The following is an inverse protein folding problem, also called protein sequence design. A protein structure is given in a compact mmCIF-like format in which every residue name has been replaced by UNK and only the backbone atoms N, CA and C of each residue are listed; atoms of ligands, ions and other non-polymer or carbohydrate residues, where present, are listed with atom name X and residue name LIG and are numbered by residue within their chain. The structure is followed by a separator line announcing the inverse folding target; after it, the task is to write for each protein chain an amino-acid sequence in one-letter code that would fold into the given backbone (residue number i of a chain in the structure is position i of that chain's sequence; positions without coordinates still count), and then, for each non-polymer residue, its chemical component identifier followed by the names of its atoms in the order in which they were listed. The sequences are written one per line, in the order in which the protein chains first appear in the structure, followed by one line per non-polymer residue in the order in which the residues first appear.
data_IF_193301518623
#
_entry.id   IF_193301518623
#
_cell.length_a   1.000
_cell.length_b   1.000
_cell.length_c   1.000
_cell.angle_alpha   90.00
_cell.angle_beta   90.00
_cell.angle_gamma   90.00
#
_symmetry.space_group_name_H-M   'P 1'
#
loop_
_entity.id
_entity.type
_entity.pdbx_description
1 polymer ?
#
# COMPACT_ATOMS: atom_id res chain seq x y z
N UNK A 1 41.40 -3.13 -5.84
CA UNK A 1 41.36 -3.28 -7.38
C UNK A 1 40.69 -4.24 -7.70
N UNK A 2 41.19 -5.66 -7.12
CA UNK A 2 40.95 -6.96 -7.44
C UNK A 2 39.13 -7.00 -7.61
N UNK A 3 38.44 -6.66 -6.55
CA UNK A 3 36.83 -6.30 -6.43
C UNK A 3 36.44 -5.18 -7.49
N UNK A 4 37.03 -4.05 -7.53
CA UNK A 4 36.50 -3.25 -8.98
C UNK A 4 36.94 -3.72 -9.85
N UNK A 5 37.63 -4.16 -10.48
CA UNK A 5 37.77 -5.45 -11.57
C UNK A 5 36.49 -6.28 -12.24
N UNK A 6 36.64 -7.20 -11.03
CA UNK A 6 35.29 -8.05 -10.86
C UNK A 6 33.91 -7.43 -11.34
N UNK A 7 34.19 -6.25 -10.66
CA UNK A 7 32.22 -5.65 -10.47
C UNK A 7 32.21 -5.13 -12.03
N UNK A 8 33.59 -4.17 -12.63
CA UNK A 8 33.24 -3.93 -13.68
C UNK A 8 33.37 -5.06 -15.19
N UNK A 9 33.91 -6.46 -14.47
CA UNK A 9 33.30 -7.71 -15.85
C UNK A 9 31.82 -8.19 -15.35
N UNK A 10 31.43 -8.29 -14.61
CA UNK A 10 30.32 -8.17 -14.01
C UNK A 10 29.04 -7.30 -15.05
N UNK A 11 29.23 -5.61 -15.06
CA UNK A 11 28.87 -5.02 -15.78
C UNK A 11 29.11 -5.28 -17.52
N UNK A 12 30.03 -5.68 -17.99
CA UNK A 12 30.30 -6.21 -19.29
C UNK A 12 29.87 -7.39 -19.54
N UNK A 13 29.63 -8.33 -19.13
CA UNK A 13 28.70 -9.56 -18.99
C UNK A 13 27.25 -9.73 -19.47
N UNK A 14 26.92 -8.85 -17.97
CA UNK A 14 25.62 -8.29 -18.21
C UNK A 14 25.16 -7.64 -19.72
N UNK A 15 26.14 -6.64 -19.98
CA UNK A 15 25.94 -5.27 -21.12
C UNK A 15 25.96 -6.99 -22.70
N UNK A 16 26.77 -7.72 -22.68
CA UNK A 16 27.39 -8.32 -23.31
C UNK A 16 26.74 -9.49 -24.10
N UNK A 17 26.10 -10.30 -22.71
CA UNK A 17 24.72 -11.45 -22.76
C UNK A 17 23.70 -11.43 -23.65
N UNK A 18 23.41 -10.21 -23.79
CA UNK A 18 22.19 -9.62 -25.23
C UNK A 18 22.89 -10.22 -26.44
N UNK A 19 23.77 -10.13 -26.99
CA UNK A 19 24.13 -10.85 -27.90
C UNK A 19 24.66 -12.07 -28.60
N UNK A 20 24.82 -13.38 -27.17
CA UNK A 20 25.14 -14.09 -26.97
C UNK A 20 24.04 -15.70 -27.37
N UNK A 21 24.49 -16.11 -27.70
CA UNK A 21 23.82 -17.66 -28.16
C UNK A 21 23.64 -18.52 -26.93
N UNK A 22 22.73 -19.17 -26.80
CA UNK A 22 22.16 -19.96 -25.91
C UNK A 22 23.42 -20.79 -25.04
N UNK A 23 24.38 -21.25 -25.83
CA UNK A 23 25.15 -22.22 -25.30
C UNK A 23 26.12 -21.48 -24.50
N UNK A 24 26.66 -20.03 -25.06
CA UNK A 24 27.46 -19.03 -24.03
C UNK A 24 26.64 -18.45 -23.07
N UNK A 25 25.47 -18.27 -23.04
CA UNK A 25 24.63 -17.85 -22.13
C UNK A 25 24.00 -19.05 -20.52
N UNK A 26 24.09 -20.04 -21.12
CA UNK A 26 24.58 -21.42 -19.70
C UNK A 26 25.44 -21.06 -19.39
N UNK A 27 26.76 -21.33 -20.26
CA UNK A 27 28.29 -21.26 -19.41
C UNK A 27 28.51 -20.09 -18.81
N UNK A 28 27.98 -18.51 -18.67
CA UNK A 28 28.06 -17.53 -18.28
C UNK A 28 27.32 -17.52 -16.98
N UNK A 29 26.09 -18.57 -17.09
CA UNK A 29 25.25 -19.03 -15.80
C UNK A 29 25.76 -19.19 -14.91
N UNK A 30 26.42 -20.39 -15.17
CA UNK A 30 26.93 -22.24 -14.65
C UNK A 30 28.15 -21.30 -13.78
N UNK A 31 28.99 -20.18 -14.44
CA UNK A 31 29.85 -19.62 -14.21
C UNK A 31 29.94 -18.39 -12.95
N UNK A 32 28.38 -18.12 -13.20
CA UNK A 32 28.54 -16.59 -12.24
C UNK A 32 27.44 -17.76 -10.85
N UNK A 33 26.50 -18.14 -10.91
CA UNK A 33 25.42 -18.40 -10.23
C UNK A 33 26.08 -18.91 -8.40
N UNK A 34 27.03 -19.23 -8.52
CA UNK A 34 27.58 -19.72 -7.33
C UNK A 34 28.48 -18.34 -6.80
N UNK A 35 28.89 -17.58 -7.45
CA UNK A 35 29.14 -16.36 -7.06
C UNK A 35 28.16 -15.36 -5.76
N UNK A 36 26.51 -15.84 -6.06
CA UNK A 36 25.60 -15.61 -4.89
C UNK A 36 25.92 -15.83 -3.56
N UNK A 37 27.19 -16.81 -3.03
CA UNK A 37 27.62 -17.49 -1.80
C UNK A 37 28.70 -16.21 -1.36
N UNK A 38 29.30 -15.47 -2.07
CA UNK A 38 29.82 -14.31 -1.56
C UNK A 38 29.66 -13.19 -1.51
N UNK A 39 29.91 -12.28 -0.53
CA UNK A 39 29.34 -10.77 0.18
C UNK A 39 29.37 -9.96 -1.21
N UNK A 40 28.25 -10.35 -2.16
CA UNK A 40 28.19 -10.01 -3.82
C UNK A 40 27.73 -8.84 -3.66
N UNK A 41 27.42 -7.96 -4.91
CA UNK A 41 28.24 -6.84 -5.46
C UNK A 41 26.54 -6.74 -6.06
N UNK A 42 25.88 -5.31 -6.39
CA UNK A 42 24.80 -5.68 -7.31
C UNK A 42 24.91 -5.81 -8.63
N UNK A 43 26.31 -5.43 -9.03
CA UNK A 43 26.71 -5.75 -10.71
C UNK A 43 26.28 -7.49 -11.04
N UNK A 44 26.66 -8.23 -9.82
CA UNK A 44 27.15 -9.65 -10.23
C UNK A 44 25.44 -10.12 -10.38
N UNK A 45 24.95 -9.67 -9.42
CA UNK A 45 22.76 -9.97 -9.67
C UNK A 45 21.93 -9.44 -10.66
N UNK A 46 22.94 -8.22 -11.26
CA UNK A 46 22.10 -7.78 -12.35
C UNK A 46 22.42 -8.34 -14.08
N UNK A 47 23.45 -9.04 -13.44
CA UNK A 47 24.40 -9.33 -14.56
C UNK A 47 23.71 -10.78 -14.85
N UNK A 48 23.22 -11.37 -13.73
CA UNK A 48 23.04 -12.99 -13.74
C UNK A 48 21.23 -12.82 -13.43
N UNK A 49 20.61 -12.16 -13.64
CA UNK A 49 19.68 -11.40 -13.98
C UNK A 49 18.79 -11.41 -15.34
N UNK A 50 19.91 -10.39 -16.00
CA UNK A 50 20.39 -10.46 -17.49
C UNK A 50 19.90 -11.87 -18.26
N UNK A 51 21.17 -12.38 -18.31
CA UNK A 51 21.12 -13.81 -18.58
C UNK A 51 20.29 -14.91 -18.28
N UNK A 52 19.63 -14.80 -16.87
CA UNK A 52 18.24 -15.79 -16.88
C UNK A 52 17.00 -15.31 -17.51
N UNK A 53 16.59 -14.44 -18.12
CA UNK A 53 15.39 -13.46 -18.74
C UNK A 53 16.04 -13.93 -19.85
N UNK A 54 17.21 -13.98 -20.29
CA UNK A 54 17.58 -14.60 -21.91
C UNK A 54 17.63 -15.89 -22.27
N UNK A 55 17.83 -17.08 -20.97
CA UNK A 55 17.96 -18.48 -21.34
C UNK A 55 16.24 -18.91 -21.87
N UNK A 56 16.26 -20.45 -22.16
CA UNK A 56 15.20 -20.83 -22.55
C UNK A 56 15.17 -22.53 -22.75
N UNK A 57 14.08 -23.31 -22.76
CA UNK A 57 13.51 -24.37 -22.27
C UNK A 57 14.53 -24.58 -20.84
N UNK A 58 15.21 -25.91 -21.15
CA UNK A 58 15.93 -26.64 -19.97
C UNK A 58 16.87 -25.84 -19.84
N UNK A 59 17.49 -24.75 -19.96
CA UNK A 59 18.34 -24.09 -19.21
C UNK A 59 17.86 -22.94 -18.40
N UNK A 60 17.04 -22.43 -18.79
CA UNK A 60 15.57 -21.86 -18.25
C UNK A 60 15.37 -22.42 -16.90
N UNK A 61 14.64 -23.18 -17.16
CA UNK A 61 14.20 -24.53 -16.42
C UNK A 61 15.22 -24.68 -14.66
N UNK A 62 16.69 -25.42 -15.25
CA UNK A 62 18.06 -25.28 -14.62
C UNK A 62 17.88 -24.48 -13.81
N UNK A 63 18.17 -23.07 -14.25
CA UNK A 63 17.95 -21.80 -13.49
C UNK A 63 17.33 -21.31 -12.33
N UNK A 64 16.14 -22.06 -12.77
CA UNK A 64 14.69 -21.98 -12.06
C UNK A 64 15.26 -22.67 -10.69
N UNK A 65 15.41 -23.80 -10.91
CA UNK A 65 15.22 -24.80 -10.14
C UNK A 65 16.49 -24.42 -9.10
N UNK A 66 17.83 -23.65 -9.49
CA UNK A 66 19.20 -23.89 -8.86
C UNK A 66 18.34 -22.58 -7.90
N UNK A 67 17.90 -21.65 -8.30
CA UNK A 67 17.25 -20.58 -7.88
C UNK A 67 16.15 -21.13 -6.15
N UNK A 68 15.32 -22.08 -6.44
CA UNK A 68 14.16 -22.48 -5.51
C UNK A 68 15.20 -23.35 -4.71
N UNK A 69 16.06 -24.07 -5.03
CA UNK A 69 16.80 -24.85 -3.99
C UNK A 69 17.49 -23.94 -3.02
N UNK A 70 17.96 -22.65 -3.30
CA UNK A 70 18.78 -22.08 -2.55
C UNK A 70 18.14 -21.20 -1.88
N UNK A 71 16.65 -20.44 -2.36
CA UNK A 71 15.81 -19.94 -1.37
C UNK A 71 15.42 -21.05 -0.31
N UNK A 72 15.04 -22.56 -0.91
CA UNK A 72 14.49 -23.74 0.43
C UNK A 72 15.82 -24.23 1.24
N UNK A 73 17.12 -23.88 1.02
CA UNK A 73 18.28 -24.26 1.94
C UNK A 73 18.04 -23.61 3.30
N UNK A 74 17.53 -23.64 3.99
CA UNK A 74 17.84 -23.20 5.74
C UNK A 74 18.94 -22.78 6.07
N UNK A 75 20.04 -23.95 5.68
CA UNK A 75 21.77 -23.66 6.23
C UNK A 75 22.45 -22.74 5.36
N UNK A 76 21.11 -22.12 4.28
CA UNK A 76 22.00 -21.25 3.72
C UNK A 76 21.89 -19.74 4.52
N UNK A 77 22.89 -18.60 4.26
CA UNK A 77 23.08 -17.52 4.30
C UNK A 77 22.43 -16.75 3.79
N UNK A 78 20.88 -15.77 5.15
CA UNK A 78 19.71 -15.44 4.66
C UNK A 78 20.13 -14.68 3.68
N UNK A 79 20.66 -13.29 3.01
CA UNK A 79 21.15 -12.97 1.62
C UNK A 79 21.38 -13.37 0.63
N UNK A 80 21.65 -14.70 0.55
CA UNK A 80 21.43 -15.49 -0.20
C UNK A 80 19.96 -15.54 -0.92
N UNK A 81 19.31 -16.13 0.39
CA UNK A 81 17.71 -16.49 0.39
C UNK A 81 17.43 -15.01 -0.37
N UNK A 82 17.34 -14.71 0.40
CA UNK A 82 17.23 -13.36 -0.30
C UNK A 82 17.24 -13.12 -1.71
N UNK A 83 18.48 -12.56 -2.00
CA UNK A 83 18.95 -12.59 -3.47
C UNK A 83 17.84 -13.50 -4.60
N UNK A 84 18.02 -14.80 -3.91
CA UNK A 84 16.90 -15.90 -4.79
C UNK A 84 15.78 -15.16 -4.92
N UNK A 85 14.99 -14.81 -3.99
CA UNK A 85 13.75 -14.45 -4.04
C UNK A 85 13.68 -13.01 -5.21
N UNK A 86 14.80 -12.23 -5.05
CA UNK A 86 14.35 -11.18 -5.97
C UNK A 86 14.60 -11.26 -7.73
N UNK A 87 15.49 -12.45 -7.75
CA UNK A 87 15.89 -13.02 -9.47
C UNK A 87 14.04 -13.95 -9.41
N UNK A 88 13.80 -14.50 -8.57
CA UNK A 88 12.51 -15.22 -9.01
C UNK A 88 11.29 -14.18 -9.70
N UNK A 89 11.25 -13.06 -8.63
CA UNK A 89 10.41 -12.00 -8.78
C UNK A 89 10.47 -11.13 -10.70
N UNK A 90 11.77 -11.29 -10.59
CA UNK A 90 12.24 -10.69 -12.08
C UNK A 90 11.57 -11.79 -13.10
N UNK A 91 12.06 -13.02 -12.62
CA UNK A 91 11.85 -13.53 -13.93
C UNK A 91 10.17 -14.39 -13.75
N UNK A 92 9.65 -14.56 -12.80
CA UNK A 92 8.05 -14.67 -12.89
C UNK A 92 7.47 -14.53 -13.84
N UNK A 93 7.70 -13.67 -14.77
CA UNK A 93 6.86 -12.98 -15.91
C UNK A 93 7.02 -14.17 -16.99
N UNK A 94 8.52 -14.93 -17.05
CA UNK A 94 8.64 -16.19 -18.06
C UNK A 94 8.59 -17.59 -17.55
N UNK A 95 8.11 -17.70 -16.46
CA UNK A 95 7.71 -19.08 -15.54
C UNK A 95 6.14 -19.47 -16.00
N UNK A 96 6.20 -21.24 -16.70
CA UNK A 96 4.79 -21.31 -16.58
C UNK A 96 3.97 -21.91 -15.57
N UNK A 97 2.95 -22.14 -15.76
CA UNK A 97 2.21 -22.63 -14.94
C UNK A 97 2.84 -23.20 -13.30
N UNK A 98 3.58 -24.45 -14.14
CA UNK A 98 4.11 -25.56 -13.38
C UNK A 98 5.14 -24.92 -11.48
N UNK A 99 5.81 -23.50 -12.72
CA UNK A 99 7.01 -23.01 -12.09
C UNK A 99 6.20 -22.13 -11.27
N UNK A 100 5.27 -21.51 -11.99
CA UNK A 100 4.75 -20.40 -10.63
C UNK A 100 4.02 -20.97 -9.68
N UNK A 101 3.70 -22.10 -9.59
CA UNK A 101 2.84 -23.02 -8.47
C UNK A 101 3.93 -23.41 -7.43
N UNK A 102 5.31 -23.53 -7.97
CA UNK A 102 6.56 -24.01 -7.00
C UNK A 102 6.80 -22.77 -6.81
N UNK A 103 6.96 -22.23 -7.15
CA UNK A 103 7.60 -20.70 -6.63
C UNK A 103 6.51 -20.00 -5.66
N UNK A 104 5.81 -20.41 -5.91
CA UNK A 104 4.34 -20.02 -4.75
C UNK A 104 4.26 -20.92 -3.69
N UNK A 105 3.94 -21.86 -3.43
CA UNK A 105 3.99 -23.12 -2.38
C UNK A 105 5.17 -22.60 -1.48
N UNK A 106 6.22 -22.59 -2.34
CA UNK A 106 8.11 -23.06 -1.57
C UNK A 106 7.56 -20.80 -0.59
N UNK A 107 7.06 -20.22 -1.03
CA UNK A 107 7.07 -18.87 -0.38
C UNK A 107 6.37 -19.08 0.41
N UNK A 108 4.71 -19.09 0.06
CA UNK A 108 4.01 -19.31 1.24
C UNK A 108 4.51 -20.35 2.46
N UNK A 109 5.01 -21.56 2.02
CA UNK A 109 5.86 -22.45 3.37
C UNK A 109 7.10 -21.51 4.29
N UNK A 110 7.71 -20.66 3.50
CA UNK A 110 8.78 -19.92 4.19
C UNK A 110 7.70 -18.59 4.71
N UNK A 111 6.83 -17.83 4.21
CA UNK A 111 6.13 -16.93 4.86
C UNK A 111 5.60 -17.33 5.97
N UNK A 112 4.91 -18.51 6.14
CA UNK A 112 4.21 -18.96 7.20
C UNK A 112 5.30 -19.73 8.63
N UNK A 113 6.38 -19.41 8.19
CA UNK A 113 7.33 -20.50 9.49
C UNK A 113 7.75 -19.47 10.15
N UNK A 114 7.29 -18.87 11.42
CA UNK A 114 8.01 -18.43 12.47
C UNK A 114 9.33 -18.38 12.55
N UNK A 115 9.52 -19.77 12.14
CA UNK A 115 11.53 -19.92 12.37
C UNK A 115 12.13 -19.38 11.44
N UNK A 116 11.45 -19.03 10.35
CA UNK A 116 12.50 -18.16 9.48
C UNK A 116 12.76 -16.86 9.72
N UNK A 117 13.83 -16.41 9.07
CA UNK A 117 14.11 -15.07 9.61
C UNK A 117 13.29 -14.20 8.41
N UNK A 118 12.99 -12.93 9.18
CA UNK A 118 11.93 -12.09 8.92
C UNK A 118 12.30 -11.51 7.77
N UNK A 119 13.81 -10.81 7.38
CA UNK A 119 13.89 -10.20 5.99
C UNK A 119 13.60 -11.20 4.98
N UNK A 120 14.05 -12.66 5.02
CA UNK A 120 13.22 -13.53 4.36
C UNK A 120 12.09 -13.81 3.78
N UNK A 121 11.29 -14.01 5.21
CA UNK A 121 9.59 -13.60 5.21
C UNK A 121 9.42 -12.81 4.51
N UNK A 122 9.74 -11.45 4.43
CA UNK A 122 8.99 -10.31 4.47
C UNK A 122 9.36 -10.33 2.38
N UNK A 123 10.77 -10.92 2.31
CA UNK A 123 11.14 -11.13 0.54
C UNK A 123 10.10 -12.13 0.17
N UNK A 124 9.76 -13.11 0.48
CA UNK A 124 8.95 -14.18 -0.11
C UNK A 124 7.36 -13.61 0.34
N UNK A 125 6.65 -12.49 0.91
CA UNK A 125 5.42 -11.56 0.85
C UNK A 125 5.68 -10.78 -0.37
N UNK A 126 6.56 -10.11 -0.65
CA UNK A 126 6.76 -9.43 -2.06
C UNK A 126 7.04 -10.24 -3.10
N UNK A 127 7.17 -11.30 -3.03
CA UNK A 127 7.35 -12.57 -4.15
C UNK A 127 5.97 -12.97 -4.47
N UNK A 128 5.20 -13.53 -3.42
CA UNK A 128 3.54 -14.18 -2.96
C UNK A 128 3.19 -12.84 -4.07
N UNK A 129 3.21 -11.20 -3.78
CA UNK A 129 2.92 -10.05 -4.79
C UNK A 129 3.01 -9.98 -5.83
N UNK A 130 4.01 -10.49 -6.49
CA UNK A 130 4.79 -10.18 -7.63
C UNK A 130 3.97 -11.80 -8.74
N UNK A 131 3.99 -12.82 -7.71
CA UNK A 131 3.16 -13.98 -8.15
C UNK A 131 1.40 -13.83 -8.37
N UNK A 132 1.10 -12.80 -7.53
CA UNK A 132 -0.66 -12.45 -7.84
C UNK A 132 -1.48 -12.12 -9.13
N UNK A 133 -0.17 -11.44 -9.68
CA UNK A 133 -0.92 -11.25 -11.04
C UNK A 133 -1.23 -12.13 -12.01
N UNK A 134 -0.87 -13.74 -11.88
CA UNK A 134 -1.22 -15.06 -12.42
C UNK A 134 -1.67 -16.12 -11.68
N UNK A 135 -2.74 -15.96 -10.57
CA UNK A 135 -3.00 -16.42 -9.26
C UNK A 135 -4.28 -16.95 -10.18
N UNK A 136 -4.64 -18.58 -9.81
CA UNK A 136 -6.24 -18.66 -9.65
C UNK A 136 -6.96 -18.52 -8.88
N UNK A 137 -8.33 -19.04 -8.12
CA UNK A 137 -9.00 -18.66 -7.16
C UNK A 137 -8.77 -19.47 -5.88
N UNK A 138 -8.12 -20.63 -6.13
CA UNK A 138 -7.49 -21.47 -5.38
C UNK A 138 -6.49 -20.60 -4.54
N UNK A 139 -5.56 -20.87 -5.44
CA UNK A 139 -4.28 -19.69 -5.18
C UNK A 139 -4.54 -18.61 -3.77
N UNK A 140 -5.53 -17.83 -4.69
CA UNK A 140 -5.95 -16.48 -3.68
C UNK A 140 -6.64 -16.90 -2.47
N UNK A 141 -7.52 -18.04 -2.68
CA UNK A 141 -8.24 -18.26 -1.29
C UNK A 141 -7.34 -18.66 -0.09
N UNK A 142 -6.36 -19.73 -0.62
CA UNK A 142 -5.13 -20.18 0.57
C UNK A 142 -4.40 -19.17 1.15
N UNK A 143 -4.17 -17.85 -0.34
CA UNK A 143 -3.07 -16.66 0.61
C UNK A 143 -4.13 -15.85 1.25
N UNK A 144 -5.47 -15.56 1.46
CA UNK A 144 -6.01 -14.83 1.95
C UNK A 144 -5.93 -15.56 3.19
N UNK A 145 -6.56 -16.88 3.34
CA UNK A 145 -6.80 -17.82 4.45
C UNK A 145 -5.41 -17.59 5.47
N UNK A 146 -4.47 -17.48 4.94
CA UNK A 146 -2.84 -17.72 5.56
C UNK A 146 -2.93 -16.42 6.53
N UNK A 147 -2.91 -15.25 5.53
CA UNK A 147 -2.54 -13.67 5.68
C UNK A 147 -3.83 -13.99 7.21
N UNK A 148 -4.69 -14.44 7.06
CA UNK A 148 -6.32 -14.16 8.33
C UNK A 148 -5.33 -14.69 9.54
N UNK A 149 -4.93 -16.00 9.29
CA UNK A 149 -4.67 -16.99 10.36
C UNK A 149 -3.51 -16.82 11.39
N UNK A 150 -2.41 -15.85 10.47
CA UNK A 150 -0.98 -14.93 10.41
C UNK A 150 -1.87 -13.84 11.53
N UNK A 151 -2.75 -12.87 10.95
CA UNK A 151 -3.42 -12.13 11.51
C UNK A 151 -3.59 -12.04 12.59
N UNK A 152 -4.73 -13.76 13.03
CA UNK A 152 -5.41 -13.78 13.95
C UNK A 152 -4.22 -14.38 15.42
N UNK A 153 -3.58 -15.47 14.87
CA UNK A 153 -2.37 -15.78 15.98
C UNK A 153 -1.49 -14.30 16.63
N UNK A 154 -1.53 -13.98 16.15
CA UNK A 154 -1.16 -12.29 16.94
C UNK A 154 -1.33 -12.04 17.87
N UNK A 155 -3.06 -12.20 17.85
CA UNK A 155 -4.18 -11.72 19.11
C UNK A 155 -3.98 -12.41 19.80
N UNK A 156 -3.49 -13.75 19.65
CA UNK A 156 -3.66 -14.49 20.96
C UNK A 156 -2.71 -14.54 22.13
N UNK A 157 -1.59 -13.61 21.75
CA UNK A 157 -0.26 -13.21 22.78
C UNK A 157 -1.17 -12.01 23.78
N UNK A 158 -0.90 -12.22 25.54
CA UNK A 158 -1.23 -11.73 26.64
C UNK A 158 -0.16 -10.40 26.85
N UNK A 159 -0.23 -9.33 27.19
CA UNK A 159 0.21 -8.22 26.89
C UNK A 159 2.11 -8.09 28.06
N UNK A 160 2.13 -9.50 28.14
CA UNK A 160 4.05 -9.62 28.95
C UNK A 160 4.88 -10.59 28.12
N UNK A 161 4.54 -10.90 27.19
CA UNK A 161 5.56 -11.05 26.11
C UNK A 161 6.20 -10.30 25.47
N UNK A 162 7.37 -9.78 25.93
CA UNK A 162 8.62 -9.01 25.41
C UNK A 162 8.47 -8.38 23.58
N UNK A 163 8.94 -6.55 24.22
CA UNK A 163 8.72 -5.41 23.50
C UNK A 163 9.42 -6.01 22.32
N UNK A 164 10.52 -6.69 22.25
CA UNK A 164 10.73 -7.57 20.84
C UNK A 164 10.16 -8.26 20.06
N UNK A 165 9.67 -9.39 20.73
CA UNK A 165 8.47 -10.16 19.92
C UNK A 165 7.04 -9.16 19.47
N UNK A 166 7.15 -7.94 20.11
CA UNK A 166 5.49 -7.18 19.74
C UNK A 166 6.28 -6.32 18.57
N UNK A 167 7.45 -5.85 18.47
CA UNK A 167 8.37 -5.21 17.64
C UNK A 167 8.33 -6.11 16.29
N UNK A 168 8.55 -7.39 16.40
CA UNK A 168 8.58 -8.04 15.52
C UNK A 168 6.92 -8.87 15.13
N UNK A 169 6.38 -8.62 15.82
CA UNK A 169 4.96 -9.08 15.66
C UNK A 169 4.01 -7.50 15.29
N UNK A 170 4.46 -6.25 15.39
CA UNK A 170 3.88 -5.05 14.79
C UNK A 170 4.41 -5.05 13.37
N UNK A 171 5.92 -5.10 13.07
CA UNK A 171 6.42 -5.86 12.07
C UNK A 171 5.52 -6.95 10.51
N UNK A 172 5.43 -8.26 11.59
CA UNK A 172 4.06 -8.90 10.80
C UNK A 172 2.90 -8.50 10.85
N UNK A 173 2.28 -7.74 11.47
CA UNK A 173 0.75 -7.48 11.72
C UNK A 173 0.96 -6.07 9.89
N UNK A 174 2.10 -5.27 9.97
CA UNK A 174 1.99 -4.41 8.79
C UNK A 174 2.34 -5.26 7.69
N UNK A 175 3.28 -5.98 7.30
CA UNK A 175 3.17 -6.97 6.21
C UNK A 175 2.17 -8.01 6.29
N UNK A 176 1.51 -8.17 7.18
CA UNK A 176 0.04 -8.87 6.62
C UNK A 176 -0.99 -8.19 5.80
N UNK A 177 -1.04 -6.67 6.55
CA UNK A 177 -2.37 -5.50 6.27
C UNK A 177 -1.41 -5.18 4.95
N UNK A 178 -0.34 -4.90 4.92
CA UNK A 178 0.53 -4.42 3.35
C UNK A 178 0.11 -5.11 2.14
N UNK A 179 0.28 -6.61 2.45
CA UNK A 179 0.27 -7.61 1.36
C UNK A 179 -1.46 -7.63 1.80
N UNK A 180 -1.91 -7.63 2.38
CA UNK A 180 -3.63 -7.57 2.02
C UNK A 180 -4.22 -6.27 1.29
N UNK A 181 -3.57 -5.50 1.93
CA UNK A 181 -3.91 -3.92 0.55
C UNK A 181 -3.43 -3.99 -0.80
N UNK A 182 -1.87 -5.18 -1.11
CA UNK A 182 -1.92 -5.15 -2.58
C UNK A 182 -3.00 -6.12 -2.80
N UNK A 183 -3.51 -7.57 -2.58
CA UNK A 183 -4.66 -8.03 -2.91
C UNK A 183 -5.58 -7.72 -3.00
N UNK A 184 -5.56 -6.27 -2.49
CA UNK A 184 -7.30 -5.97 -2.35
C UNK A 184 -8.15 -5.43 -3.53
N UNK A 185 -7.34 -5.42 -4.91
CA UNK A 185 -7.59 -5.28 -5.86
C UNK A 185 -8.53 -6.42 -6.94
N UNK A 186 -8.09 -7.66 -6.24
CA UNK A 186 -8.18 -9.10 -6.42
C UNK A 186 -9.08 -9.24 -5.58
N UNK A 187 -9.60 -9.21 -4.11
CA UNK A 187 -10.45 -9.91 -3.78
C UNK A 187 -11.87 -9.56 -3.85
N UNK A 188 -12.28 -10.91 -3.46
CA UNK A 188 -14.17 -10.90 -3.71
C UNK A 188 -14.70 -9.95 -2.03
N UNK A 189 -15.71 -10.00 -2.87
CA UNK A 189 -16.60 -10.14 -1.64
C UNK A 189 -16.13 -11.08 -0.12
N UNK A 190 -16.66 -12.38 -0.09
CA UNK A 190 -16.12 -13.19 0.95
C UNK A 190 -15.23 -13.29 1.24
N UNK A 191 -13.90 -12.45 0.51
CA UNK A 191 -12.24 -12.52 0.68
C UNK A 191 -12.74 -11.33 2.38
N UNK A 192 -13.42 -10.11 1.38
CA UNK A 192 -13.58 -9.12 2.48
C UNK A 192 -14.33 -9.31 3.75
N UNK A 193 -15.67 -9.63 3.70
CA UNK A 193 -16.19 -10.66 4.47
C UNK A 193 -15.46 -11.49 5.91
N UNK A 194 -14.57 -12.22 5.39
CA UNK A 194 -13.63 -13.03 6.38
C UNK A 194 -12.57 -11.76 6.54
N UNK A 195 -11.93 -10.91 6.08
CA UNK A 195 -10.72 -10.36 6.61
C UNK A 195 -11.65 -9.43 7.52
N UNK A 196 -12.70 -8.66 7.32
CA UNK A 196 -13.25 -7.83 8.08
C UNK A 196 -13.56 -8.47 9.41
N UNK A 197 -14.32 -9.43 9.23
CA UNK A 197 -14.85 -10.78 10.36
C UNK A 197 -13.73 -10.52 11.15
N UNK A 198 -12.37 -11.09 10.78
CA UNK A 198 -11.36 -11.22 11.95
C UNK A 198 -10.88 -9.52 12.47
N UNK A 199 -10.84 -8.67 11.72
CA UNK A 199 -10.48 -7.53 12.42
C UNK A 199 -11.80 -6.89 14.02
N UNK A 200 -13.14 -7.35 14.01
CA UNK A 200 -13.92 -6.99 14.61
C UNK A 200 -13.15 -8.05 16.22
N UNK A 201 -13.71 -6.86 17.08
CA UNK A 201 -13.46 -6.96 18.18
C UNK A 201 -11.92 -6.73 18.84
N UNK A 202 -11.06 -6.70 17.75
CA UNK A 202 -9.51 -5.84 18.02
C UNK A 202 -9.02 -5.00 18.68
N UNK A 203 -8.31 -4.54 19.84
CA UNK A 203 -8.02 -3.41 20.13
C UNK A 203 -7.57 -2.44 19.40
N UNK A 204 -6.68 -2.79 18.29
CA UNK A 204 -6.46 -2.12 17.34
C UNK A 204 -7.10 -2.04 15.95
N UNK A 205 -8.53 -2.66 16.06
CA UNK A 205 -8.99 -2.74 14.54
C UNK A 205 -9.44 -1.74 14.26
N UNK A 206 -9.32 -0.39 14.28
CA UNK A 206 -9.00 1.14 13.59
C UNK A 206 -7.61 1.59 13.15
N UNK A 207 -6.91 1.09 13.25
CA UNK A 207 -5.18 1.01 12.91
C UNK A 207 -5.50 0.08 11.65
N UNK A 208 -5.44 -1.15 12.22
CA UNK A 208 -5.52 -2.23 11.29
C UNK A 208 -6.49 -1.58 9.99
N UNK A 209 -7.71 -1.34 10.55
CA UNK A 209 -8.83 -0.87 9.02
C UNK A 209 -8.16 0.39 8.47
N UNK A 210 -7.70 0.91 8.91
CA UNK A 210 -6.46 2.50 8.15
C UNK A 210 -5.48 1.69 7.44
N UNK A 211 -4.99 0.81 7.92
CA UNK A 211 -3.49 0.33 6.86
C UNK A 211 -3.89 -0.38 6.03
N UNK A 212 -5.07 -1.73 6.05
CA UNK A 212 -5.77 -2.63 4.72
C UNK A 212 -6.10 -1.25 4.03
N UNK A 213 -6.32 0.04 4.24
CA UNK A 213 -7.45 1.13 3.09
C UNK A 213 -6.40 2.16 3.03
N UNK A 214 -5.10 2.22 3.05
CA UNK A 214 -4.00 3.16 2.96
C UNK A 214 -4.10 3.96 1.39
N UNK A 215 -4.12 2.93 0.28
CA UNK A 215 -4.14 3.13 -1.37
C UNK A 215 -4.31 1.92 -2.24
N UNK A 216 -5.08 1.86 -3.18
CA UNK A 216 -6.29 2.62 -3.60
C UNK A 216 -7.57 2.12 -3.11
N UNK A 217 -8.05 2.45 -2.40
CA UNK A 217 -9.40 1.79 -1.56
C UNK A 217 -10.67 2.16 -2.31
N UNK A 218 -10.47 3.28 -3.69
CA UNK A 218 -11.88 3.12 -4.67
C UNK A 218 -12.12 1.78 -4.61
N UNK A 219 -11.16 1.28 -5.23
CA UNK A 219 -11.42 -0.34 -5.66
C UNK A 219 -12.15 -1.34 -4.98
N UNK A 220 -11.72 -1.28 -3.62
CA UNK A 220 -12.18 -1.79 -2.55
C UNK A 220 -13.85 -1.65 -1.94
N UNK A 221 -13.82 0.10 -1.80
CA UNK A 221 -15.09 0.46 -1.42
C UNK A 221 -16.58 -0.30 -2.43
N UNK A 222 -16.11 -0.24 -3.26
CA UNK A 222 -17.17 -1.41 -4.24
C UNK A 222 -17.68 -2.17 -3.63
N UNK A 223 -16.86 -2.72 -3.21
CA UNK A 223 -17.02 -4.92 -2.70
C UNK A 223 -17.66 -4.92 -1.37
N UNK A 224 -17.57 -3.91 -0.43
CA UNK A 224 -17.92 -3.59 0.90
C UNK A 224 -19.63 -3.23 1.05
N UNK A 225 -19.96 -4.33 2.40
CA UNK A 225 -21.05 -4.11 2.58
C UNK A 225 -21.39 -2.38 3.67
N UNK A 226 -22.25 -2.39 4.16
CA UNK A 226 -22.89 -1.44 4.91
C UNK A 226 -22.36 -1.28 6.07
N UNK A 227 -22.50 -2.28 6.60
CA UNK A 227 -21.47 -2.52 8.14
C UNK A 227 -20.25 -2.46 8.26
N UNK A 228 -19.59 -3.00 6.69
CA UNK A 228 -18.26 -2.57 6.68
C UNK A 228 -17.97 -1.36 6.35
N UNK A 229 -18.52 -0.71 5.88
CA UNK A 229 -18.45 0.72 5.64
C UNK A 229 -18.38 1.16 6.82
N UNK A 230 -19.43 1.53 7.23
CA UNK A 230 -20.08 2.11 8.82
C UNK A 230 -18.50 2.02 9.64
N UNK A 231 -17.88 0.70 9.69
CA UNK A 231 -16.31 0.29 10.87
C UNK A 231 -15.45 1.07 9.94
N UNK A 232 -15.31 1.50 8.44
CA UNK A 232 -14.13 1.80 7.96
C UNK A 232 -14.49 3.75 8.12
N UNK A 233 -15.54 3.95 8.13
CA UNK A 233 -15.87 5.02 8.54
C UNK A 233 -15.45 5.73 9.88
N UNK A 234 -15.64 4.69 10.93
CA UNK A 234 -15.70 5.37 12.47
C UNK A 234 -13.49 5.18 12.73
N UNK A 235 -13.27 3.97 11.81
CA UNK A 235 -11.96 3.88 11.62
C UNK A 235 -10.68 5.40 11.10
N UNK A 236 -11.29 5.39 9.95
CA UNK A 236 -10.83 6.70 9.22
C UNK A 236 -11.11 7.93 10.21
N UNK A 237 -12.71 8.09 11.00
CA UNK A 237 -12.49 9.59 11.02
C UNK A 237 -11.64 9.31 12.60
N UNK A 238 -11.84 8.58 13.46
CA UNK A 238 -10.77 8.36 14.35
C UNK A 238 -9.14 8.63 14.16
N UNK A 239 -8.60 8.24 13.00
CA UNK A 239 -7.35 8.05 12.51
C UNK A 239 -6.94 9.82 11.57
N UNK A 240 -8.06 10.25 12.01
CA UNK A 240 -7.62 11.85 11.48
C UNK A 240 -8.33 12.67 12.64
N UNK A 241 -8.81 12.18 13.82
CA UNK A 241 -8.52 13.35 15.03
C UNK A 241 -7.88 12.37 15.49
N UNK A 242 -6.94 11.42 15.47
CA UNK A 242 -5.60 10.85 16.43
C UNK A 242 -4.48 11.78 15.79
N UNK A 243 -3.48 11.99 16.93
CA UNK A 243 -2.33 13.07 16.82
C UNK A 243 -0.97 12.02 15.90
N UNK A 244 -1.37 10.67 15.09
CA UNK A 244 -0.82 9.92 14.23
C UNK A 244 -0.42 10.85 13.16
N UNK A 245 1.05 10.15 12.70
CA UNK A 245 1.32 10.82 11.17
C UNK A 245 0.84 10.58 9.64
N UNK A 246 -0.42 9.79 10.40
CA UNK A 246 -1.29 9.46 8.71
C UNK A 246 -2.54 10.19 8.65
N UNK A 247 -2.83 10.98 9.59
CA UNK A 247 -4.37 11.89 9.10
C UNK A 247 -4.57 12.20 8.37
N UNK A 248 -3.37 12.70 7.43
CA UNK A 248 -4.08 13.05 5.62
C UNK A 248 -4.75 12.60 4.61
N UNK A 249 -3.88 11.08 5.01
CA UNK A 249 -4.26 10.07 4.40
C UNK A 249 -5.79 9.51 4.73
N UNK A 250 -5.99 9.11 5.98
CA UNK A 250 -7.70 9.39 6.48
C UNK A 250 -8.67 10.28 6.06
N UNK A 251 -8.03 11.53 5.70
CA UNK A 251 -8.77 12.44 5.19
C UNK A 251 -8.94 12.33 3.98
N UNK A 252 -7.82 12.15 3.48
CA UNK A 252 -8.32 11.75 1.52
C UNK A 252 -9.18 10.41 1.67
N UNK A 253 -8.83 9.55 2.14
CA UNK A 253 -9.81 8.00 2.17
C UNK A 253 -11.32 8.51 2.40
N UNK A 254 -11.14 9.53 3.43
CA UNK A 254 -12.49 9.86 3.82
C UNK A 254 -13.87 10.46 2.84
N UNK A 255 -13.09 11.25 2.21
CA UNK A 255 -13.25 12.30 0.32
C UNK A 255 -14.10 11.01 -0.54
N UNK A 256 -13.27 10.22 -0.96
CA UNK A 256 -13.74 8.70 -1.85
C UNK A 256 -14.36 8.23 -1.69
N UNK A 257 -14.38 7.46 0.53
CA UNK A 257 -15.94 7.01 0.76
C UNK A 257 -17.19 7.74 0.79
N UNK A 258 -16.84 8.71 1.10
CA UNK A 258 -18.44 9.95 1.16
C UNK A 258 -18.59 9.88 0.12
N UNK A 259 -18.31 9.69 -1.20
CA UNK A 259 -18.88 9.42 -2.24
C UNK A 259 -20.40 8.49 -2.13
N UNK A 260 -20.31 7.65 -1.17
CA UNK A 260 -21.31 6.02 -1.07
C UNK A 260 -21.53 6.30 -0.04
N UNK A 261 -21.34 7.18 1.25
CA UNK A 261 -22.02 7.30 2.52
C UNK A 261 -23.72 7.97 2.39
N UNK A 262 -24.16 7.30 3.23
CA UNK A 262 -26.12 7.67 3.48
C UNK A 262 -25.78 9.04 4.25
N UNK A 263 -26.35 9.49 4.60
CA UNK A 263 -27.06 11.31 4.58
C UNK A 263 -26.26 11.26 6.04
N UNK A 264 -26.44 10.37 6.64
CA UNK A 264 -25.97 10.64 8.61
C UNK A 264 -24.06 10.97 8.33
N UNK A 265 -24.13 9.40 7.54
CA UNK A 265 -22.58 9.35 7.49
C UNK A 265 -21.72 10.36 6.97
N UNK A 266 -22.49 10.75 5.84
CA UNK A 266 -22.10 12.05 4.72
C UNK A 266 -21.75 13.36 5.84
N UNK A 267 -22.72 13.42 7.11
CA UNK A 267 -22.61 14.80 7.58
C UNK A 267 -21.44 14.40 8.17
N UNK A 268 -21.35 13.50 9.12
CA UNK A 268 -20.62 13.22 10.33
C UNK A 268 -18.88 13.47 9.76
N UNK A 269 -18.81 12.61 7.87
CA UNK A 269 -17.55 13.38 7.61
C UNK A 269 -17.25 14.62 7.25
N UNK A 270 -18.51 14.99 6.78
CA UNK A 270 -18.26 16.77 6.04
C UNK A 270 -17.46 17.38 7.43
N UNK A 271 -18.34 17.29 8.63
CA UNK A 271 -18.05 18.15 9.79
C UNK A 271 -16.67 17.61 10.23
N UNK A 272 -16.36 16.61 10.33
CA UNK A 272 -14.75 15.98 10.60
C UNK A 272 -13.70 16.94 9.17
N UNK A 273 -13.85 16.74 8.32
CA UNK A 273 -13.31 17.05 7.16
C UNK A 273 -12.86 18.78 7.19
N UNK A 274 -14.42 19.84 7.79
CA UNK A 274 -14.30 21.03 7.96
C UNK A 274 -13.51 21.26 9.24
N UNK A 275 -12.85 20.23 10.10
CA UNK A 275 -12.67 20.59 11.54
C UNK A 275 -11.30 20.49 11.08
N UNK A 276 -10.39 19.80 10.09
CA UNK A 276 -8.90 19.80 9.63
C UNK A 276 -9.00 20.64 8.62
N UNK A 277 -9.66 21.54 8.27
CA UNK A 277 -9.20 23.03 7.81
C UNK A 277 -8.52 23.86 8.34
N UNK A 278 -8.76 23.73 9.87
CA UNK A 278 -8.07 24.18 10.49
C UNK A 278 -6.71 23.69 11.61
N UNK A 279 -6.50 22.50 10.98
CA UNK A 279 -5.23 21.46 11.62
C UNK A 279 -4.41 22.46 11.51
N UNK A 280 -3.45 22.52 12.28
CA UNK A 280 -1.99 22.54 12.51
C UNK A 280 -1.08 22.23 11.38
N UNK A 281 -1.17 20.93 10.91
CA UNK A 281 -0.52 20.56 10.26
C UNK A 281 -1.25 20.55 8.44
N UNK A 282 -0.41 21.22 7.66
CA UNK A 282 -0.27 21.66 6.36
C UNK A 282 -1.29 20.69 5.63
N UNK A 283 -0.54 19.41 5.58
CA UNK A 283 -0.75 18.17 4.95
C UNK A 283 -1.96 17.67 5.45
N UNK A 284 -2.74 17.78 6.75
CA UNK A 284 -3.94 17.49 6.92
C UNK A 284 -4.74 18.42 5.98
N UNK A 285 -4.34 19.58 6.30
CA UNK A 285 -5.20 20.75 5.97
C UNK A 285 -5.53 20.31 4.42
N UNK A 286 -4.65 20.30 3.42
CA UNK A 286 -4.66 20.60 2.24
C UNK A 286 -5.31 18.56 1.98
N UNK A 287 -5.35 17.65 2.59
CA UNK A 287 -6.38 16.37 2.30
C UNK A 287 -7.40 16.43 2.74
N UNK A 288 -7.46 17.17 3.60
CA UNK A 288 -9.02 17.65 3.88
C UNK A 288 -9.80 18.95 2.61
N UNK A 289 -9.43 19.46 2.54
CA UNK A 289 -9.38 20.18 1.20
C UNK A 289 -9.98 19.49 0.01
N UNK A 290 -8.72 18.82 -0.12
CA UNK A 290 -8.77 18.05 -1.66
C UNK A 290 -10.23 17.42 -1.50
N UNK A 291 -10.73 16.52 -0.43
CA UNK A 291 -11.33 15.50 0.42
C UNK A 291 -12.96 16.38 -0.23
N UNK A 292 -13.27 17.26 0.49
CA UNK A 292 -14.02 18.42 0.45
C UNK A 292 -14.88 18.84 -0.87
N UNK A 293 -13.25 19.08 -1.64
CA UNK A 293 -13.71 19.11 -3.14
C UNK A 293 -14.13 18.21 -3.81
N UNK A 294 -13.78 16.69 -3.44
CA UNK A 294 -13.98 15.59 -4.10
C UNK A 294 -15.92 15.37 -4.08
N UNK A 295 -15.88 15.73 -2.53
CA UNK A 295 -17.54 15.27 -2.20
C UNK A 295 -18.41 16.45 -2.77
N UNK A 296 -18.47 17.42 -3.06
CA UNK A 296 -18.43 19.23 -2.96
C UNK A 296 -19.77 19.25 -3.65
N UNK A 297 -20.20 18.39 -4.34
CA UNK A 297 -21.50 18.66 -5.15
C UNK A 297 -22.84 17.66 -4.10
N UNK A 298 -22.29 17.13 -3.21
CA UNK A 298 -22.76 16.35 -1.75
C UNK A 298 -23.21 17.83 -0.62
N UNK A 299 -22.11 18.50 -1.32
CA UNK A 299 -22.47 19.86 0.17
C UNK A 299 -23.85 20.71 -0.12
N UNK A 300 -24.15 21.22 0.67
CA UNK A 300 -24.96 22.30 0.69
C UNK A 300 -24.53 23.54 0.79
N UNK A 301 -25.83 24.71 0.90
CA UNK A 301 -24.59 26.35 0.30
C UNK A 301 -24.05 26.34 1.69
N UNK A 302 -24.72 26.43 2.90
CA UNK A 302 -24.34 26.36 3.88
C UNK A 302 -22.57 26.02 4.35
N UNK A 303 -22.42 24.77 3.87
CA UNK A 303 -21.24 23.74 4.04
C UNK A 303 -20.39 24.76 3.21
N UNK A 304 -20.77 24.87 1.87
CA UNK A 304 -19.75 25.62 0.82
C UNK A 304 -19.30 26.53 1.93
N UNK A 305 -20.03 27.19 2.03
CA UNK A 305 -20.06 28.79 2.82
C UNK A 305 -18.81 28.85 4.11
N UNK A 306 -19.13 28.03 5.06
CA UNK A 306 -18.09 27.45 5.99
C UNK A 306 -16.71 26.68 4.99
N UNK A 307 -16.70 26.03 3.95
CA UNK A 307 -15.43 25.89 3.29
C UNK A 307 -14.79 26.65 2.62
N UNK A 308 -15.30 28.08 2.26
CA UNK A 308 -14.64 29.27 1.84
C UNK A 308 -14.12 29.73 3.04
N UNK A 309 -15.17 30.22 3.95
CA UNK A 309 -14.73 30.54 4.96
C UNK A 309 -13.26 30.40 5.62
N UNK A 310 -13.11 29.11 5.73
CA UNK A 310 -12.23 28.07 6.49
C UNK A 310 -10.66 27.56 5.50
N UNK A 311 -10.73 28.46 4.78
CA UNK A 311 -9.90 27.71 3.56
C UNK A 311 -8.94 28.77 3.68
N UNK A 312 -7.50 28.92 3.76
CA UNK A 312 -6.57 28.96 3.69
C UNK A 312 -6.48 29.81 2.66
N UNK A 313 -5.90 31.26 2.63
CA UNK A 313 -5.82 31.84 1.26
C UNK A 313 -4.51 31.56 0.27
N UNK A 314 -3.78 30.36 1.07
CA UNK A 314 -2.80 29.70 -0.16
C UNK A 314 -3.64 28.62 -0.87
N UNK A 315 -4.55 28.44 -0.65
CA UNK A 315 -5.49 27.08 -1.16
C UNK A 315 -6.48 27.06 -2.38
N UNK A 316 -6.61 28.53 -2.98
CA UNK A 316 -7.24 29.37 -4.03
C UNK A 316 -6.91 28.27 -5.01
N UNK A 317 -6.52 27.04 -5.42
CA UNK A 317 -6.30 26.48 -6.47
C UNK A 317 -7.24 25.35 -7.03
N UNK A 318 -8.03 24.61 -5.54
CA UNK A 318 -9.23 24.19 -5.67
C UNK A 318 -10.46 24.66 -6.92
N UNK A 319 -10.28 26.21 -7.09
CA UNK A 319 -11.32 26.33 -7.91
C UNK A 319 -11.14 25.73 -9.22
N UNK A 320 -10.06 25.38 -9.50
CA UNK A 320 -9.67 24.98 -11.08
C UNK A 320 -9.82 23.17 -11.30
N UNK A 321 -10.37 22.78 -10.17
CA UNK A 321 -10.58 21.17 -10.33
C UNK A 321 -12.43 20.98 -10.27
N UNK A 322 -13.26 21.97 -10.02
CA UNK A 322 -14.68 22.28 -10.23
C UNK A 322 -15.23 22.69 -10.89
N UNK A 323 -16.36 21.56 -11.76
CA UNK A 323 -16.98 21.73 -12.82
C UNK A 323 -17.94 22.68 -13.17
N UNK A 324 -18.34 23.25 -13.84
CA UNK A 324 -19.14 24.51 -14.28
C UNK A 324 -20.01 24.85 -13.25
N UNK A 325 -20.88 23.97 -12.94
CA UNK A 325 -22.21 23.87 -11.46
C UNK A 325 -21.47 23.83 -10.42
N UNK A 326 -20.21 22.97 -10.20
CA UNK A 326 -19.62 23.56 -8.70
C UNK A 326 -19.18 24.56 -8.72
N UNK A 327 -18.47 25.18 -9.33
CA UNK A 327 -17.61 26.70 -9.91
C UNK A 327 -18.65 27.40 -9.52
N UNK A 328 -20.05 27.71 -10.38
CA UNK A 328 -21.10 28.34 -10.45
C UNK A 328 -21.67 28.83 -8.79
N UNK A 329 -21.97 27.31 -8.47
CA UNK A 329 -22.59 27.38 -6.57
C UNK A 329 -21.78 27.65 -5.82
N UNK A 330 -20.17 28.16 -6.15
CA UNK A 330 -18.97 28.54 -5.09
C UNK A 330 -19.55 29.60 -5.67
N UNK A 331 -19.47 30.54 -6.69
CA UNK A 331 -19.36 32.22 -7.19
C UNK A 331 -20.33 32.47 -6.38
N UNK A 332 -21.29 31.83 -6.87
CA UNK A 332 -22.69 32.46 -6.14
C UNK A 332 -22.81 32.13 -4.54
N UNK A 333 -22.25 31.14 -3.30
CA UNK A 333 -22.22 31.43 -2.33
C UNK A 333 -21.10 32.47 -2.17
N UNK A 334 -20.00 32.43 -2.61
CA UNK A 334 -18.90 33.55 -2.48
C UNK A 334 -19.36 35.32 -2.49
N UNK A 335 -20.47 35.41 -3.62
CA UNK A 335 -21.00 36.36 -4.16
C UNK A 335 -22.44 37.09 -2.75
N UNK A 336 -22.72 35.61 -2.23
CA UNK A 336 -23.23 36.22 -1.21
C UNK A 336 -22.78 36.04 0.27
N UNK A 337 -22.00 35.70 0.27
CA UNK A 337 -20.66 35.89 1.78
C UNK A 337 -20.35 37.24 1.14
N UNK A 338 -19.60 37.94 0.35
CA UNK A 338 -19.91 39.45 -0.25
C UNK A 338 -20.59 40.09 0.29
N UNK A 339 -21.79 39.69 -0.47
CA UNK A 339 -23.15 40.75 0.34
C UNK A 339 -23.25 41.14 1.22
N UNK A 340 -23.00 39.80 2.35
CA UNK A 340 -23.30 40.35 3.54
C UNK A 340 -22.47 40.54 4.88
N UNK A 341 -20.92 40.44 4.01
CA UNK A 341 -20.06 40.53 4.70
C UNK A 341 -19.24 42.08 4.67
N UNK A 342 -20.34 42.61 3.54
CA UNK A 342 -20.16 44.45 3.21
C UNK A 342 -20.93 45.46 4.17
N UNK A 343 -21.96 44.22 4.89
CA UNK A 343 -23.34 44.86 5.99
C UNK A 343 -22.94 45.02 7.26
N UNK A 344 -22.03 44.01 7.92
CA UNK A 344 -21.61 43.98 9.26
C UNK A 344 -20.76 45.18 9.49
N UNK A 345 -19.88 45.60 8.37
CA UNK A 345 -19.19 46.63 9.09
C UNK A 345 -19.33 47.98 9.27
N UNK A 346 -20.42 48.29 9.04
CA UNK A 346 -21.57 49.68 9.04
C UNK A 346 -22.04 50.73 9.98
N UNK A 347 -21.32 49.32 11.46
CA UNK A 347 -21.95 50.13 12.37
C UNK A 347 -21.20 49.78 13.59
N UNK A 348 -19.73 50.38 13.48
CA UNK A 348 -18.75 50.99 14.23
C UNK A 348 -17.38 52.46 14.14
N UNK A 349 -18.23 52.93 13.52
CA UNK A 349 -18.23 54.67 13.43
C UNK A 349 -18.87 55.54 13.67
N UNK A 350 -19.83 55.76 14.83
CA UNK A 350 -19.94 56.57 15.01
C UNK A 350 -20.60 56.80 16.40
N UNK A 351 -19.58 57.05 17.24
CA UNK A 351 -19.50 58.28 18.71
C UNK A 351 -18.42 58.21 18.88
N UNK A 352 -17.40 58.61 18.83
CA UNK A 352 -16.24 59.58 19.97
C UNK A 352 -16.18 60.70 19.07
N UNK A 353 -16.46 61.63 19.71
CA UNK A 353 -16.20 63.05 19.88
C UNK A 353 -15.37 64.10 18.90
N UNK A 354 -16.50 65.22 18.08
CA UNK A 354 -16.51 66.55 18.98
C UNK A 354 -17.81 67.09 18.70
#
# INVERSE_FOLDING_TARGET
EYEYKRRECAKLIGKLSMKWNEKQLNDAFNSLKDILNKDDDREYREALETITVKLSGKQFDNAFNYFMDKLNDKNKYQNIRIKCIQLLERISNKCNEQQLNEAFNSSMHIFTDESDDNDVRGGCAKLLVTLSKKWNDKQLDITVQCLIDGFQNINGYDDDTSRDLLEGIAENRELYARSIRILSTKLNKKHLDNVFGCLNGLKDESECIRALCEQPFETMSTKLNDRQLDRVFSAFIHGLKDNKRNRGSCAKSLGIIATKANEKQLEEVINVLMSGLKDEDKYVRESCTESLGVISEKLNEKQLEGVFNDLPNEHFEISTKWNEKQSERVFNALIFVSKHSINTNNYSSKDESL
#
